data_IF_879689807358
#
_entry.id   IF_879689807358
#
_cell.length_a   1.000
_cell.length_b   1.000
_cell.length_c   1.000
_cell.angle_alpha   90.00
_cell.angle_beta   90.00
_cell.angle_gamma   90.00
#
_symmetry.space_group_name_H-M   'P 1'
#
loop_
_entity.id
_entity.type
_entity.pdbx_description
1 polymer ?
#
# COMPACT_ATOMS: atom_id res chain seq x y z
N UNK A 1 40.64 50.02 16.69
CA UNK A 1 39.42 49.33 18.32
C UNK A 1 39.11 47.78 17.68
N UNK A 2 39.73 46.66 17.75
CA UNK A 2 40.36 45.19 17.56
C UNK A 2 39.39 44.34 19.02
N UNK A 3 38.24 44.00 18.30
CA UNK A 3 37.34 42.80 19.35
C UNK A 3 37.93 41.64 18.96
N UNK A 4 38.35 40.93 20.07
CA UNK A 4 39.01 39.47 19.89
C UNK A 4 38.15 38.47 20.10
N UNK A 5 37.79 37.61 19.00
CA UNK A 5 36.58 36.91 19.26
C UNK A 5 37.22 35.51 19.30
N UNK A 6 36.79 34.76 21.43
CA UNK A 6 37.05 34.71 21.78
C UNK A 6 36.60 32.89 21.33
N UNK A 7 37.74 32.32 20.55
CA UNK A 7 36.94 31.01 20.00
C UNK A 7 36.29 29.81 20.99
N UNK A 8 35.28 29.59 20.96
CA UNK A 8 34.52 29.13 21.74
C UNK A 8 34.70 27.44 21.71
N UNK A 9 35.25 26.72 22.52
CA UNK A 9 35.76 25.31 22.76
C UNK A 9 34.81 24.65 23.23
N UNK A 10 33.45 24.78 22.00
CA UNK A 10 31.78 24.02 22.36
C UNK A 10 31.23 23.19 21.47
N UNK A 11 31.94 23.18 20.55
CA UNK A 11 31.58 21.98 19.40
C UNK A 11 31.11 20.77 19.42
N UNK A 12 32.18 19.75 20.38
CA UNK A 12 32.34 19.13 20.50
C UNK A 12 31.09 17.79 21.48
N UNK A 13 31.13 18.84 22.47
CA UNK A 13 29.83 17.99 23.47
C UNK A 13 28.33 18.05 22.11
N UNK A 14 27.90 18.70 21.63
CA UNK A 14 27.29 19.22 20.82
C UNK A 14 26.98 18.43 19.67
N UNK A 15 28.27 18.52 18.99
CA UNK A 15 27.85 17.03 17.59
C UNK A 15 27.96 15.86 18.50
N UNK A 16 28.50 15.56 19.53
CA UNK A 16 28.37 14.21 20.70
C UNK A 16 26.75 13.79 21.02
N UNK A 17 26.24 14.80 21.38
CA UNK A 17 24.63 14.68 21.56
C UNK A 17 23.50 14.49 20.76
N UNK A 18 24.24 15.38 19.17
CA UNK A 18 23.22 15.10 18.06
C UNK A 18 23.47 13.59 17.57
N UNK A 19 24.77 12.78 17.43
CA UNK A 19 25.05 11.87 17.11
C UNK A 19 24.16 10.98 17.88
N UNK A 20 24.14 10.97 19.30
CA UNK A 20 23.41 10.07 20.03
C UNK A 20 21.67 9.81 19.69
N UNK A 21 21.55 11.63 19.38
CA UNK A 21 19.98 11.51 19.37
C UNK A 21 19.47 11.11 18.21
N UNK A 22 20.78 10.91 17.28
CA UNK A 22 20.50 10.22 15.85
C UNK A 22 20.16 8.83 15.59
N UNK A 23 21.49 8.26 16.42
CA UNK A 23 21.46 6.73 16.90
C UNK A 23 20.60 6.28 18.05
N UNK A 24 19.93 7.02 18.55
CA UNK A 24 18.68 6.60 19.46
C UNK A 24 17.58 6.69 18.78
N UNK A 25 17.12 7.90 17.89
CA UNK A 25 15.89 8.15 16.89
C UNK A 25 15.83 7.29 16.28
N UNK A 26 16.85 6.63 14.98
CA UNK A 26 17.54 6.37 14.32
C UNK A 26 17.32 4.42 13.98
N UNK A 27 17.57 4.48 15.48
CA UNK A 27 17.73 3.01 15.81
C UNK A 27 16.26 2.16 16.51
N UNK A 28 15.06 3.31 17.06
CA UNK A 28 14.03 3.36 17.18
C UNK A 28 13.11 2.53 15.72
N UNK A 29 13.47 3.80 14.89
CA UNK A 29 12.96 3.70 13.77
C UNK A 29 13.41 1.95 12.77
N UNK A 30 14.78 1.80 13.06
CA UNK A 30 15.24 0.69 11.96
C UNK A 30 14.10 -1.02 12.65
N UNK A 31 14.14 -0.71 14.32
CA UNK A 31 14.31 -1.88 15.32
C UNK A 31 12.73 -2.25 14.84
N UNK A 32 11.62 -1.04 14.61
CA UNK A 32 10.04 -1.19 14.20
C UNK A 32 9.98 -1.99 12.85
N UNK A 33 10.84 -1.30 11.68
CA UNK A 33 10.84 -2.67 10.71
C UNK A 33 11.77 -3.62 10.17
N UNK A 34 12.49 -3.92 11.79
CA UNK A 34 13.26 -5.42 11.09
C UNK A 34 11.79 -6.32 12.31
N UNK A 35 11.00 -5.92 13.12
CA UNK A 35 10.34 -6.90 13.46
C UNK A 35 8.82 -6.54 12.68
N UNK A 36 8.68 -5.83 11.59
CA UNK A 36 7.67 -6.30 10.87
C UNK A 36 8.52 -6.74 9.60
N UNK A 37 9.71 -7.13 9.23
CA UNK A 37 10.44 -8.32 8.20
C UNK A 37 10.89 -9.16 8.71
N UNK A 38 10.52 -9.72 10.17
CA UNK A 38 11.04 -10.87 10.50
C UNK A 38 10.02 -12.05 10.72
N UNK A 39 8.65 -12.20 9.55
CA UNK A 39 8.21 -12.63 8.75
C UNK A 39 7.95 -13.01 7.85
N UNK A 40 9.12 -12.28 7.12
CA UNK A 40 9.30 -12.43 5.33
C UNK A 40 10.54 -13.59 4.91
N UNK A 41 10.19 -14.69 5.32
CA UNK A 41 11.33 -15.52 4.67
C UNK A 41 10.72 -17.07 4.13
N UNK A 42 9.43 -16.29 3.32
CA UNK A 42 8.28 -17.36 2.12
C UNK A 42 8.04 -16.48 1.45
N UNK A 43 8.00 -16.83 0.27
CA UNK A 43 7.44 -16.15 -1.38
C UNK A 43 5.71 -16.08 -0.47
N UNK A 44 5.35 -17.18 0.27
CA UNK A 44 3.77 -16.99 0.51
C UNK A 44 3.41 -15.61 1.11
N UNK A 45 4.27 -15.06 2.36
CA UNK A 45 3.87 -13.65 2.63
C UNK A 45 4.00 -12.71 1.78
N UNK A 46 4.72 -12.40 0.80
CA UNK A 46 4.49 -11.16 -0.32
C UNK A 46 2.87 -11.39 -1.04
N UNK A 47 2.48 -12.34 -1.73
CA UNK A 47 1.02 -12.54 -2.08
C UNK A 47 0.29 -12.48 -1.10
N UNK A 48 0.40 -12.86 -0.13
CA UNK A 48 -0.99 -12.77 0.62
C UNK A 48 -0.96 -11.15 1.08
N UNK A 49 0.16 -10.74 1.42
CA UNK A 49 0.10 -9.32 1.74
C UNK A 49 -0.47 -8.37 0.35
N UNK A 50 -0.18 -8.75 -0.54
CA UNK A 50 -0.86 -8.11 -1.78
C UNK A 50 -2.30 -8.23 -2.16
N UNK A 51 -2.72 -9.75 -1.77
CA UNK A 51 -3.94 -10.05 -1.96
C UNK A 51 -4.66 -9.11 -0.79
N UNK A 52 -4.29 -9.53 0.26
CA UNK A 52 -4.83 -8.41 1.88
C UNK A 52 -5.26 -6.74 1.56
N UNK A 53 -3.93 -6.09 0.92
CA UNK A 53 -3.97 -4.93 0.76
C UNK A 53 -4.51 -4.37 -0.78
N UNK A 54 -4.77 -5.47 -1.43
CA UNK A 54 -6.04 -5.09 -2.50
C UNK A 54 -7.30 -5.29 -1.98
N UNK A 55 -7.71 -6.15 -1.00
CA UNK A 55 -9.23 -6.06 -0.41
C UNK A 55 -9.30 -4.95 0.62
N UNK A 56 -8.37 -4.52 1.28
CA UNK A 56 -8.47 -3.40 1.63
C UNK A 56 -8.84 -2.16 1.19
N UNK A 57 -8.08 -1.88 0.17
CA UNK A 57 -8.45 -1.32 -1.11
C UNK A 57 -9.79 -1.21 -1.50
N UNK A 58 -10.76 -2.26 -1.87
CA UNK A 58 -11.43 -2.13 -2.46
C UNK A 58 -12.91 -2.04 -0.94
N UNK A 59 -11.96 -2.15 0.51
CA UNK A 59 -13.11 -1.92 1.46
C UNK A 59 -13.37 -0.41 1.50
N UNK A 60 -12.36 0.23 1.23
CA UNK A 60 -12.39 1.38 1.27
C UNK A 60 -13.17 2.06 -0.06
N UNK A 61 -13.49 1.65 -0.94
CA UNK A 61 -14.04 2.34 -2.10
C UNK A 61 -15.39 2.09 -2.05
N UNK A 62 -16.06 3.43 -2.63
CA UNK A 62 -17.38 3.27 -2.33
C UNK A 62 -18.06 3.45 -3.61
N UNK A 63 -17.56 3.59 -4.76
CA UNK A 63 -18.04 4.13 -6.33
C UNK A 63 -16.62 3.81 -6.88
N UNK A 64 -16.94 3.44 -8.31
CA UNK A 64 -15.83 3.18 -9.09
C UNK A 64 -15.60 4.17 -9.93
N UNK A 65 -17.27 4.59 -10.54
CA UNK A 65 -17.59 5.71 -11.38
C UNK A 65 -16.52 6.89 -11.40
N UNK A 66 -15.61 7.49 -12.70
CA UNK A 66 -14.86 8.29 -12.82
C UNK A 66 -15.82 9.61 -12.40
N UNK A 67 -17.03 9.55 -12.47
CA UNK A 67 -17.57 11.34 -12.65
C UNK A 67 -18.03 11.46 -11.40
N UNK A 68 -18.06 10.86 -10.57
CA UNK A 68 -18.17 10.59 -9.60
C UNK A 68 -17.05 11.02 -8.56
N UNK A 69 -15.95 10.80 -9.10
CA UNK A 69 -14.55 11.83 -8.76
C UNK A 69 -13.92 10.30 -9.48
N UNK A 70 -12.19 10.88 -8.94
CA UNK A 70 -11.16 9.56 -9.46
C UNK A 70 -10.65 8.96 -8.26
N UNK A 71 -11.02 9.35 -7.14
CA UNK A 71 -10.47 8.69 -6.04
C UNK A 71 -10.81 7.31 -5.93
N UNK A 72 -12.07 6.81 -6.49
CA UNK A 72 -12.43 5.61 -6.23
C UNK A 72 -11.78 4.25 -7.53
N UNK A 73 -12.02 5.34 -8.64
CA UNK A 73 -11.28 4.14 -9.93
C UNK A 73 -10.09 4.09 -9.46
N UNK A 74 -9.29 5.22 -8.88
CA UNK A 74 -7.75 5.12 -8.44
C UNK A 74 -6.98 3.93 -7.44
N UNK A 75 -8.17 4.42 -6.28
CA UNK A 75 -8.14 2.79 -5.78
C UNK A 75 -8.09 1.91 -6.08
N UNK A 76 -9.05 1.38 -6.82
CA UNK A 76 -9.92 -0.19 -7.20
C UNK A 76 -8.99 -0.38 -8.41
N UNK A 77 -7.91 0.41 -9.32
CA UNK A 77 -7.23 0.06 -10.10
C UNK A 77 -5.93 -0.18 -9.10
N UNK A 78 -5.76 0.41 -8.44
CA UNK A 78 -4.74 -0.29 -7.24
C UNK A 78 -4.52 -1.66 -6.65
N UNK A 79 -5.78 -1.99 -6.07
CA UNK A 79 -6.13 -3.52 -5.34
C UNK A 79 -5.71 -4.42 -7.15
N UNK A 80 -6.53 -4.06 -8.42
CA UNK A 80 -6.33 -4.59 -9.38
C UNK A 80 -4.80 -4.85 -9.34
N UNK A 81 -3.97 -4.39 -9.72
CA UNK A 81 -2.58 -4.57 -9.86
C UNK A 81 -2.12 -5.21 -8.58
N UNK A 82 -2.35 -5.05 -7.33
CA UNK A 82 -1.98 -5.23 -5.98
C UNK A 82 -2.09 -7.18 -6.13
N UNK A 83 -3.59 -7.36 -6.43
CA UNK A 83 -4.26 -8.56 -6.39
C UNK A 83 -3.31 -9.16 -7.94
N UNK A 84 -3.09 -9.08 -8.83
CA UNK A 84 -2.55 -9.38 -10.02
C UNK A 84 -0.63 -9.55 -9.48
N UNK A 85 -0.05 -8.85 -8.79
CA UNK A 85 1.01 -8.94 -8.34
C UNK A 85 1.20 -10.47 -7.67
N UNK A 86 0.23 -10.55 -6.57
CA UNK A 86 -0.22 -11.76 -5.71
C UNK A 86 -0.17 -12.92 -6.29
N UNK A 87 -1.27 -13.13 -7.60
CA UNK A 87 -1.39 -14.20 -8.42
C UNK A 87 0.14 -14.30 -9.38
N UNK A 88 0.71 -13.46 -9.70
CA UNK A 88 2.38 -13.94 -10.39
C UNK A 88 2.95 -14.60 -9.17
N UNK A 89 2.88 -14.38 -8.13
CA UNK A 89 3.70 -15.34 -7.17
C UNK A 89 2.81 -16.06 -6.82
N UNK A 90 1.58 -16.49 -6.46
CA UNK A 90 0.95 -17.49 -5.88
C UNK A 90 -0.18 -18.22 -6.88
N UNK A 91 0.01 -18.53 -7.79
CA UNK A 91 -1.87 -18.91 -8.86
C UNK A 91 -2.89 -18.96 -8.07
N UNK A 92 -2.79 -19.41 -6.96
CA UNK A 92 -3.85 -19.42 -6.43
C UNK A 92 -4.81 -18.27 -5.73
N UNK A 93 -4.01 -17.05 -6.08
CA UNK A 93 -5.11 -15.66 -6.26
C UNK A 93 -5.48 -15.34 -7.61
N UNK A 94 -5.37 -16.40 -8.83
CA UNK A 94 -6.02 -15.97 -9.90
C UNK A 94 -7.16 -15.45 -9.80
N UNK A 95 -8.28 -16.06 -8.97
CA UNK A 95 -9.70 -15.71 -9.45
C UNK A 95 -9.48 -14.75 -8.87
N UNK A 96 -8.69 -14.23 -7.77
CA UNK A 96 -9.33 -12.89 -6.87
C UNK A 96 -8.68 -11.80 -7.72
N UNK A 97 -7.47 -11.93 -8.46
CA UNK A 97 -7.22 -11.21 -9.63
C UNK A 97 -8.04 -10.85 -10.89
N UNK A 98 -8.63 -11.87 -11.14
CA UNK A 98 -9.76 -11.82 -12.16
C UNK A 98 -10.96 -11.43 -11.73
N UNK A 99 -11.21 -11.40 -10.61
CA UNK A 99 -12.62 -10.70 -9.86
C UNK A 99 -12.58 -9.75 -9.46
N UNK A 100 -11.08 -9.03 -9.42
CA UNK A 100 -11.01 -7.93 -8.91
C UNK A 100 -11.15 -6.89 -10.29
N UNK A 101 -10.30 -7.59 -11.42
CA UNK A 101 -10.19 -6.63 -12.74
C UNK A 101 -11.57 -6.26 -13.21
N UNK A 102 -12.34 -7.32 -13.22
CA UNK A 102 -13.30 -7.10 -13.96
C UNK A 102 -14.47 -6.42 -13.89
N UNK A 103 -14.96 -5.63 -12.75
CA UNK A 103 -15.86 -4.83 -12.69
C UNK A 103 -14.84 -3.28 -13.54
N UNK A 104 -13.68 -3.27 -13.55
CA UNK A 104 -12.99 -1.95 -14.60
C UNK A 104 -13.06 -2.42 -15.97
N UNK A 105 -13.12 -3.37 -16.07
CA UNK A 105 -12.87 -4.14 -17.93
C UNK A 105 -14.23 -3.91 -18.77
N UNK A 106 -15.64 -3.81 -17.67
CA UNK A 106 -16.68 -3.84 -17.78
C UNK A 106 -16.98 -2.35 -18.06
N UNK A 107 -17.10 -1.80 -16.77
CA UNK A 107 -16.76 -0.45 -17.15
C UNK A 107 -16.20 0.92 -18.40
N UNK A 108 -14.91 0.10 -17.93
CA UNK A 108 -14.09 1.22 -19.70
C UNK A 108 -14.95 0.15 -21.01
N UNK A 109 -15.30 -0.81 -21.03
CA UNK A 109 -15.98 -1.37 -22.20
C UNK A 109 -17.06 -0.60 -22.18
N UNK A 110 -17.95 -0.63 -21.70
CA UNK A 110 -19.44 -0.19 -21.79
C UNK A 110 -19.60 1.47 -21.80
N UNK A 111 -18.53 1.96 -20.91
CA UNK A 111 -18.39 3.28 -20.32
C UNK A 111 -19.78 3.83 -18.93
N UNK A 112 -20.35 2.78 -18.71
CA UNK A 112 -20.83 2.92 -17.96
C UNK A 112 -21.01 2.19 -16.44
N UNK A 113 -20.74 3.02 -15.71
CA UNK A 113 -20.18 2.06 -14.37
C UNK A 113 -21.26 1.91 -13.54
N UNK A 114 -22.31 2.21 -13.53
CA UNK A 114 -23.57 2.32 -12.42
C UNK A 114 -24.52 0.67 -13.19
N UNK A 115 -24.21 0.44 -14.45
CA UNK A 115 -24.94 -0.63 -15.11
C UNK A 115 -25.14 -1.80 -14.00
N UNK A 116 -26.03 -3.02 -14.36
CA UNK A 116 -26.23 -3.93 -13.10
C UNK A 116 -24.83 -4.97 -13.10
N UNK A 117 -24.18 -5.13 -14.67
CA UNK A 117 -23.33 -5.53 -14.54
C UNK A 117 -21.75 -5.77 -14.37
N UNK A 118 -21.59 -3.80 -13.88
CA UNK A 118 -20.58 -3.56 -13.28
C UNK A 118 -20.64 -3.94 -11.79
N UNK A 119 -22.31 -3.47 -11.00
CA UNK A 119 -22.27 -3.59 -9.95
C UNK A 119 -22.05 -5.16 -9.22
N UNK A 120 -22.70 -6.12 -10.00
CA UNK A 120 -22.90 -7.28 -9.74
C UNK A 120 -21.21 -8.16 -10.16
N UNK A 121 -20.40 -7.52 -10.63
CA UNK A 121 -19.03 -7.83 -10.44
C UNK A 121 -18.03 -6.99 -9.45
N UNK A 122 -18.65 -5.83 -9.11
CA UNK A 122 -18.09 -5.83 -7.72
C UNK A 122 -18.70 -6.39 -6.78
N UNK A 123 -19.60 -6.28 -6.75
CA UNK A 123 -19.96 -7.72 -5.60
C UNK A 123 -19.45 -8.96 -5.50
N UNK A 124 -19.14 -9.47 -6.67
CA UNK A 124 -18.28 -10.98 -7.00
C UNK A 124 -16.88 -10.48 -6.56
N UNK A 125 -16.42 -9.42 -6.34
CA UNK A 125 -14.79 -9.03 -6.72
C UNK A 125 -14.74 -8.95 -4.94
N UNK A 126 -15.77 -8.67 -4.12
CA UNK A 126 -16.02 -8.43 -2.67
C UNK A 126 -16.25 -9.95 -1.93
N UNK A 127 -16.83 -10.60 -3.27
CA UNK A 127 -17.23 -11.88 -2.17
C UNK A 127 -15.76 -12.76 -1.83
N UNK A 128 -14.71 -12.53 -3.08
CA UNK A 128 -14.17 -12.97 -3.19
C UNK A 128 -12.61 -13.09 -2.39
N UNK A 129 -12.83 -11.74 -1.74
CA UNK A 129 -11.98 -11.29 -0.51
C UNK A 129 -12.26 -12.12 0.51
N UNK A 130 -13.68 -12.69 0.63
CA UNK A 130 -13.88 -13.64 1.75
C UNK A 130 -12.92 -14.82 1.86
N UNK A 131 -12.16 -14.94 1.02
CA UNK A 131 -11.65 -16.25 0.66
C UNK A 131 -9.58 -16.28 1.01
N UNK A 132 -9.40 -14.75 1.05
CA UNK A 132 -8.22 -14.20 1.21
C UNK A 132 -7.66 -14.45 2.85
#
# INVERSE_FOLDING_TARGET
MSEAQKPTRGGRPVVLALIAGVVLGGGAVGVGWLTSSSDSSGSGSGARADAVAACEAMARTTTIDPVTGLAGPRRWSGASELAAAAAEQDPGYRKLADAISKPLQIGQRTFDYESPEVIDAVAAAREACGEV
#
